data_IF_179202639826
#
_entry.id   IF_179202639826
#
_cell.length_a   1.000
_cell.length_b   1.000
_cell.length_c   1.000
_cell.angle_alpha   90.00
_cell.angle_beta   90.00
_cell.angle_gamma   90.00
#
_symmetry.space_group_name_H-M   'P 1'
#
loop_
_entity.id
_entity.type
_entity.pdbx_description
1 polymer ?
#
# COMPACT_ATOMS: atom_id res chain seq x y z
N UNK A 1 30.37 -10.53 3.85
CA UNK A 1 29.08 -9.99 4.89
C UNK A 1 27.67 -10.42 4.01
N UNK A 2 26.83 -10.44 4.89
CA UNK A 2 26.09 -10.75 4.69
C UNK A 2 24.86 -9.28 3.62
N UNK A 3 24.88 -9.80 2.11
CA UNK A 3 24.14 -8.61 1.69
C UNK A 3 22.37 -8.39 2.56
N UNK A 4 22.43 -7.80 3.45
CA UNK A 4 21.15 -7.60 4.05
C UNK A 4 20.03 -7.63 2.99
N UNK A 5 19.22 -8.83 3.06
CA UNK A 5 17.55 -9.26 2.05
C UNK A 5 16.82 -7.56 1.41
N UNK A 6 17.29 -7.18 0.24
CA UNK A 6 16.63 -6.06 -0.42
C UNK A 6 15.27 -6.02 -0.28
N UNK A 7 14.54 -6.36 0.84
CA UNK A 7 13.16 -6.31 0.80
C UNK A 7 13.03 -4.76 0.50
N UNK A 8 12.04 -5.06 -0.72
CA UNK A 8 11.68 -3.97 -0.94
C UNK A 8 9.80 -3.82 -1.23
N UNK A 9 9.51 -4.28 -0.09
CA UNK A 9 7.77 -3.65 0.38
C UNK A 9 7.77 -2.10 -0.39
N UNK A 10 6.51 -2.51 -0.90
CA UNK A 10 5.60 -1.57 -1.60
C UNK A 10 4.24 -1.12 -1.15
N UNK A 11 3.86 -0.08 0.14
CA UNK A 11 3.00 -0.16 0.54
C UNK A 11 2.28 1.41 -0.11
N UNK A 12 1.01 1.29 -0.64
CA UNK A 12 0.16 2.38 -1.22
C UNK A 12 -0.46 2.48 0.43
N UNK A 13 -0.31 4.18 0.64
CA UNK A 13 -0.82 4.35 2.12
C UNK A 13 -1.29 6.00 1.51
N UNK A 14 -2.19 5.78 2.76
CA UNK A 14 -3.19 7.25 3.18
C UNK A 14 -2.44 8.43 3.99
N UNK A 15 -2.26 9.25 3.44
CA UNK A 15 -1.69 10.46 4.83
C UNK A 15 -1.38 10.23 6.16
N UNK A 16 -2.94 9.68 6.47
CA UNK A 16 -3.25 8.78 7.75
C UNK A 16 -2.48 7.94 8.32
N UNK A 17 -2.65 6.60 7.35
CA UNK A 17 -1.50 5.47 7.87
C UNK A 17 -0.20 5.37 8.00
N UNK A 18 0.64 7.03 6.96
CA UNK A 18 2.16 7.71 7.30
C UNK A 18 2.05 7.60 8.44
N UNK A 19 1.06 8.79 8.58
CA UNK A 19 1.31 9.33 10.05
C UNK A 19 0.70 8.75 11.39
N UNK A 20 0.16 7.11 11.41
CA UNK A 20 0.14 6.52 12.21
C UNK A 20 1.33 5.42 12.22
N UNK A 21 2.17 4.81 11.05
CA UNK A 21 2.83 3.85 11.07
C UNK A 21 4.78 4.70 11.38
N UNK A 22 4.43 5.87 11.73
CA UNK A 22 6.02 6.87 11.89
C UNK A 22 7.17 7.05 11.08
N UNK A 23 7.53 6.67 11.65
CA UNK A 23 9.22 7.14 11.45
C UNK A 23 9.83 5.57 10.69
N UNK A 24 8.85 4.73 10.42
CA UNK A 24 9.50 3.39 10.30
C UNK A 24 9.17 3.14 8.98
N UNK A 25 9.34 4.35 8.06
CA UNK A 25 9.87 4.29 6.37
C UNK A 25 11.03 5.26 6.32
N UNK A 26 11.74 4.43 5.73
CA UNK A 26 13.19 5.25 5.28
C UNK A 26 12.88 6.07 4.37
N UNK A 27 11.52 6.12 3.19
CA UNK A 27 11.07 6.62 1.95
C UNK A 27 9.75 6.72 2.11
N UNK A 28 9.35 7.57 1.82
CA UNK A 28 8.06 7.93 1.16
C UNK A 28 8.03 9.14 -0.30
N UNK A 29 7.20 8.49 -0.88
CA UNK A 29 7.19 9.37 -1.82
C UNK A 29 5.29 9.66 -2.15
N UNK A 30 5.05 11.01 -2.71
CA UNK A 30 4.01 10.86 -2.85
C UNK A 30 3.86 10.95 -4.20
N UNK A 31 2.85 10.53 -4.06
CA UNK A 31 2.20 9.69 -5.77
C UNK A 31 1.19 11.00 -6.26
N UNK A 32 1.57 12.45 -6.76
CA UNK A 32 0.56 13.61 -7.22
C UNK A 32 -0.21 13.02 -8.08
N UNK A 33 -1.39 13.19 -8.66
CA UNK A 33 -2.36 12.88 -9.61
C UNK A 33 -1.76 12.41 -11.14
N UNK A 34 -1.23 11.21 -10.60
CA UNK A 34 -1.02 10.17 -11.90
C UNK A 34 -1.27 9.54 -12.44
N UNK A 35 -2.39 9.69 -13.08
CA UNK A 35 -3.72 8.78 -14.07
C UNK A 35 -3.26 7.28 -14.75
N UNK A 36 -1.62 7.18 -14.52
CA UNK A 36 -1.44 5.59 -14.92
C UNK A 36 -1.27 5.00 -14.01
N UNK A 37 -1.78 5.64 -11.80
CA UNK A 37 -1.89 4.66 -11.31
C UNK A 37 -3.50 4.52 -10.85
N UNK A 38 -4.55 5.09 -11.75
CA UNK A 38 -5.52 4.74 -10.74
C UNK A 38 -6.34 3.24 -11.48
N UNK A 39 -5.83 2.37 -12.30
CA UNK A 39 -6.07 1.42 -12.71
C UNK A 39 -5.93 0.27 -12.19
N UNK A 40 -4.70 0.57 -11.21
CA UNK A 40 -3.91 0.07 -10.32
C UNK A 40 -4.47 0.06 -9.20
N UNK A 41 -4.76 1.36 -8.38
CA UNK A 41 -5.54 2.05 -7.15
C UNK A 41 -6.87 0.66 -7.52
N UNK A 42 -7.68 1.35 -8.34
CA UNK A 42 -8.68 0.73 -8.65
C UNK A 42 -9.33 -1.17 -8.71
N UNK A 43 -7.69 -2.00 -9.49
CA UNK A 43 -7.67 -2.82 -9.13
C UNK A 43 -7.64 -3.72 -7.82
N UNK A 44 -6.54 -2.71 -6.72
CA UNK A 44 -6.46 -2.68 -5.38
C UNK A 44 -7.94 -2.56 -4.49
N UNK A 45 -8.48 -1.53 -4.70
CA UNK A 45 -9.94 -1.59 -4.21
C UNK A 45 -11.00 -2.65 -4.35
N UNK A 46 -11.24 -3.25 -5.70
CA UNK A 46 -11.94 -4.30 -5.88
C UNK A 46 -11.38 -5.65 -4.85
N UNK A 47 -9.80 -5.94 -5.04
CA UNK A 47 -9.44 -7.09 -4.19
C UNK A 47 -9.67 -7.55 -2.68
N UNK A 48 -10.08 -5.43 -2.22
CA UNK A 48 -10.06 -5.74 -0.88
C UNK A 48 -11.09 -6.17 -0.48
N UNK A 49 -12.61 -5.19 -1.50
CA UNK A 49 -13.90 -5.25 -1.08
C UNK A 49 -14.29 -6.74 -1.13
N UNK A 50 -13.26 -7.71 -1.92
CA UNK A 50 -13.65 -8.97 -2.22
C UNK A 50 -13.32 -10.30 -0.74
N UNK A 51 -11.95 -9.54 -0.74
CA UNK A 51 -11.47 -10.11 0.36
C UNK A 51 -12.37 -9.66 2.08
N UNK A 52 -13.03 -8.56 2.00
CA UNK A 52 -13.91 -8.00 3.30
C UNK A 52 -15.17 -8.85 2.78
N UNK A 53 -15.58 -9.21 1.81
CA UNK A 53 -17.15 -10.19 1.90
C UNK A 53 -16.68 -11.07 1.94
N UNK A 54 -15.26 -12.05 1.85
CA UNK A 54 -15.16 -12.99 1.72
C UNK A 54 -15.27 -13.20 3.56
N UNK A 55 -14.59 -12.34 3.90
CA UNK A 55 -13.94 -12.63 6.09
C UNK A 55 -15.58 -12.12 6.43
N UNK A 56 -16.29 -11.75 5.77
CA UNK A 56 -18.21 -11.36 6.37
C UNK A 56 -18.93 -12.25 6.10
N UNK A 57 -18.87 -13.32 5.19
CA UNK A 57 -19.90 -13.98 4.90
C UNK A 57 -19.28 -15.70 5.67
N UNK A 58 -18.23 -15.28 6.70
CA UNK A 58 -18.19 -16.76 7.52
C UNK A 58 -19.05 -16.30 9.32
#
# INVERSE_FOLDING_TARGET
MEEAERIVAIGLLTERDLDVLGTGFRRAFRVDDTPCFDDLLAAIDVAEKRAEDMRAGS
#
